data_IF_810364824042
#
_entry.id   IF_810364824042
#
_cell.length_a   1.000
_cell.length_b   1.000
_cell.length_c   1.000
_cell.angle_alpha   90.00
_cell.angle_beta   90.00
_cell.angle_gamma   90.00
#
_symmetry.space_group_name_H-M   'P 1'
#
loop_
_entity.id
_entity.type
_entity.pdbx_description
1 polymer ?
#
# COMPACT_ATOMS: atom_id res chain seq x y z
N UNK A 1 3.71 -12.04 14.14
CA UNK A 1 3.64 -11.18 12.95
C UNK A 1 4.44 -12.21 11.67
N UNK A 2 3.47 -11.55 10.28
CA UNK A 2 4.34 -12.33 9.35
C UNK A 2 5.13 -10.65 8.39
N UNK A 3 6.59 -11.21 8.11
CA UNK A 3 7.02 -10.02 7.29
C UNK A 3 6.39 -9.64 6.09
N UNK A 4 6.17 -8.16 6.44
CA UNK A 4 5.75 -7.93 4.94
C UNK A 4 6.62 -8.07 3.94
N UNK A 5 5.67 -8.24 2.64
CA UNK A 5 6.16 -9.09 1.20
C UNK A 5 5.76 -8.07 0.09
N UNK A 6 6.78 -7.20 -0.06
CA UNK A 6 6.47 -5.93 -1.06
C UNK A 6 6.14 -6.51 -2.33
N UNK A 7 7.07 -7.85 -2.79
CA UNK A 7 6.76 -8.79 -3.69
C UNK A 7 5.24 -8.52 -4.11
N UNK A 8 4.61 -9.67 -3.04
CA UNK A 8 3.21 -9.69 -3.49
C UNK A 8 2.36 -8.91 -3.49
N UNK A 9 2.35 -8.15 -2.55
CA UNK A 9 1.63 -6.88 -2.04
C UNK A 9 1.62 -5.71 -2.99
N UNK A 10 2.36 -5.92 -4.48
CA UNK A 10 2.93 -5.08 -4.85
C UNK A 10 1.90 -5.46 -6.03
N UNK A 11 2.14 -6.76 -6.22
CA UNK A 11 1.55 -7.64 -7.39
C UNK A 11 0.19 -7.75 -7.17
N UNK A 12 -0.51 -7.98 -6.27
CA UNK A 12 -2.00 -7.64 -5.78
C UNK A 12 -2.53 -6.66 -5.75
N UNK A 13 -1.71 -5.47 -5.71
CA UNK A 13 -2.28 -3.63 -5.50
C UNK A 13 -2.35 -3.34 -6.95
N UNK A 14 -1.09 -3.88 -7.82
CA UNK A 14 -1.37 -3.63 -9.53
C UNK A 14 -2.33 -4.14 -10.34
N UNK A 15 -3.04 -4.85 -9.65
CA UNK A 15 -4.11 -5.84 -9.86
C UNK A 15 -5.37 -5.37 -9.63
N UNK A 16 -5.56 -4.35 -8.90
CA UNK A 16 -6.72 -3.65 -8.42
C UNK A 16 -7.59 -2.92 -9.20
N UNK A 17 -8.57 -3.15 -9.40
CA UNK A 17 -9.29 -1.89 -10.81
C UNK A 17 -9.75 -0.55 -9.88
N UNK A 18 -9.91 0.73 -10.38
CA UNK A 18 -10.52 1.58 -9.62
C UNK A 18 -11.13 1.62 -8.46
N UNK A 19 -12.63 0.46 -8.36
CA UNK A 19 -13.34 0.08 -7.96
C UNK A 19 -12.87 -0.58 -6.27
N UNK A 20 -12.04 -1.58 -6.34
CA UNK A 20 -11.46 -2.30 -5.31
C UNK A 20 -10.45 -1.04 -4.92
N UNK A 21 -9.38 -0.44 -5.37
CA UNK A 21 -8.65 0.67 -4.99
C UNK A 21 -9.38 1.65 -4.07
N UNK A 22 -10.89 1.76 -4.12
CA UNK A 22 -11.48 2.74 -3.27
C UNK A 22 -11.85 2.28 -2.50
N UNK A 23 -12.52 0.65 -2.14
CA UNK A 23 -12.53 0.02 -1.24
C UNK A 23 -11.78 0.09 -0.61
N UNK A 24 -10.60 -0.37 -0.97
CA UNK A 24 -9.16 -1.30 -0.10
C UNK A 24 -9.00 0.51 0.54
N UNK A 25 -8.95 1.99 0.33
CA UNK A 25 -8.47 2.73 0.53
C UNK A 25 -9.27 3.21 2.03
N UNK A 26 -11.09 2.91 1.09
CA UNK A 26 -11.87 3.12 2.67
C UNK A 26 -11.92 2.19 3.43
N UNK A 27 -11.35 0.65 3.71
CA UNK A 27 -11.03 -0.58 4.44
C UNK A 27 -10.14 0.28 5.78
N UNK A 28 -8.44 0.91 4.53
CA UNK A 28 -7.95 1.37 5.10
C UNK A 28 -7.75 2.33 6.92
N UNK A 29 -8.80 3.18 6.06
CA UNK A 29 -9.55 4.57 6.99
C UNK A 29 -10.10 4.20 7.97
N UNK A 30 -11.10 2.78 7.79
CA UNK A 30 -11.97 1.97 8.72
C UNK A 30 -10.96 1.64 10.09
N UNK A 31 -10.04 1.36 9.74
CA UNK A 31 -9.15 0.80 10.15
C UNK A 31 -7.94 1.76 11.08
N UNK A 32 -8.30 2.75 10.86
CA UNK A 32 -7.54 4.57 11.40
C UNK A 32 -6.57 4.79 10.85
N UNK A 33 -6.15 4.00 9.54
CA UNK A 33 -4.76 4.60 8.83
C UNK A 33 -5.21 5.50 7.64
N UNK A 34 -4.89 6.99 7.81
CA UNK A 34 -5.82 7.95 6.70
C UNK A 34 -5.16 7.83 5.40
N UNK A 35 -4.88 6.83 4.54
CA UNK A 35 -4.56 6.67 2.94
C UNK A 35 -5.39 7.43 2.64
N UNK A 36 -5.11 8.25 1.84
CA UNK A 36 -6.02 8.73 0.51
C UNK A 36 -6.06 8.07 -0.82
N UNK A 37 -4.32 8.19 -1.26
CA UNK A 37 -3.93 7.44 -2.10
C UNK A 37 -3.04 6.31 -2.33
N UNK A 38 -2.91 5.48 -2.98
CA UNK A 38 -1.69 4.46 -2.63
C UNK A 38 -0.76 4.73 -4.29
N UNK A 39 0.42 4.66 -4.32
CA UNK A 39 0.75 4.61 -5.44
C UNK A 39 2.35 3.20 -5.54
N UNK A 40 1.92 2.64 -6.87
CA UNK A 40 2.90 1.26 -7.23
C UNK A 40 3.69 2.41 -8.62
N UNK A 41 5.02 1.95 -7.63
CA UNK A 41 6.21 2.59 -8.20
C UNK A 41 7.18 1.85 -8.46
N UNK A 42 8.31 1.78 -9.43
CA UNK A 42 9.94 1.07 -10.21
C UNK A 42 10.40 2.38 -10.52
N UNK A 43 11.77 2.03 -9.93
CA UNK A 43 12.56 2.92 -10.05
C UNK A 43 13.31 2.79 -11.73
N UNK A 44 13.46 3.59 -12.47
CA UNK A 44 13.66 3.47 -13.53
C UNK A 44 15.23 2.76 -13.87
N UNK A 45 16.10 3.59 -12.91
CA UNK A 45 17.32 2.76 -13.04
C UNK A 45 17.79 1.57 -12.45
N UNK A 46 16.44 1.17 -11.81
CA UNK A 46 16.48 -0.27 -10.66
C UNK A 46 15.04 -0.94 -10.86
N UNK A 47 14.67 -1.57 -12.04
CA UNK A 47 13.58 -2.07 -12.56
C UNK A 47 12.91 -3.25 -11.43
N UNK A 48 14.19 -3.89 -10.78
CA UNK A 48 13.66 -4.98 -10.14
C UNK A 48 13.32 -4.59 -8.58
N UNK A 49 13.24 -3.20 -8.15
CA UNK A 49 12.92 -3.00 -6.84
C UNK A 49 11.47 -2.32 -6.79
N UNK A 50 10.65 -2.93 -6.40
CA UNK A 50 9.37 -2.44 -6.28
C UNK A 50 8.54 -1.52 -4.71
N UNK A 51 8.25 -0.50 -5.44
CA UNK A 51 7.76 0.27 -3.81
C UNK A 51 6.45 1.00 -4.51
N UNK A 52 5.84 1.13 -2.87
CA UNK A 52 4.35 1.17 -2.54
C UNK A 52 4.68 2.86 -1.70
N UNK A 53 4.03 4.10 -2.60
CA UNK A 53 4.18 5.27 -1.54
C UNK A 53 2.30 5.32 -1.29
N UNK A 54 2.43 6.13 0.15
CA UNK A 54 1.47 5.61 0.41
C UNK A 54 1.14 7.41 1.08
N UNK A 55 -0.44 8.13 0.26
CA UNK A 55 -0.59 9.55 0.37
C UNK A 55 -1.52 9.83 1.70
N UNK A 56 -0.83 10.47 2.70
CA UNK A 56 -1.79 10.48 3.93
C UNK A 56 -2.65 11.43 4.16
N UNK A 57 -3.89 11.80 3.87
CA UNK A 57 -4.69 12.48 4.41
C UNK A 57 -4.48 13.71 5.30
N UNK A 58 -4.07 14.96 4.76
CA UNK A 58 -3.56 16.45 5.28
C UNK A 58 -2.04 16.55 5.29
N UNK A 59 -1.76 15.43 4.77
CA UNK A 59 0.04 15.53 4.62
C UNK A 59 0.32 15.86 2.67
N UNK A 60 1.11 16.51 2.98
CA UNK A 60 1.72 16.67 1.91
C UNK A 60 2.84 15.96 1.54
N UNK A 61 3.06 15.01 1.86
CA UNK A 61 4.50 14.31 1.74
C UNK A 61 3.91 12.83 1.32
N UNK A 62 4.65 12.47 0.83
CA UNK A 62 4.26 10.97 1.06
C UNK A 62 5.20 9.59 1.22
N UNK A 63 4.54 8.63 2.03
CA UNK A 63 5.09 7.42 2.94
C UNK A 63 5.68 5.93 2.09
N UNK A 64 6.70 5.99 2.10
CA UNK A 64 7.65 4.74 1.73
C UNK A 64 6.78 3.91 2.76
N UNK A 65 6.49 2.55 1.60
CA UNK A 65 6.45 1.75 2.55
C UNK A 65 6.97 1.46 3.94
N UNK A 66 8.21 1.26 3.59
CA UNK A 66 9.96 0.86 4.66
C UNK A 66 9.48 2.02 5.80
N UNK A 67 9.29 3.02 5.63
CA UNK A 67 9.35 4.26 6.86
C UNK A 67 7.98 3.98 7.84
N UNK A 68 6.88 2.93 7.06
CA UNK A 68 5.49 2.52 7.83
C UNK A 68 5.91 1.74 9.13
N UNK A 69 5.29 1.84 10.08
CA UNK A 69 5.23 0.88 11.36
C UNK A 69 4.34 0.18 11.08
N UNK A 70 5.60 -1.49 11.28
CA UNK A 70 5.51 -2.64 11.40
C UNK A 70 3.61 -3.29 11.43
N UNK A 71 3.31 -2.86 12.39
CA UNK A 71 1.55 -3.04 12.35
C UNK A 71 0.58 -2.36 11.62
N UNK A 72 1.01 -1.22 11.10
CA UNK A 72 0.60 -0.60 9.72
C UNK A 72 0.76 -1.38 8.54
N UNK A 73 2.02 -1.66 8.04
CA UNK A 73 2.55 -2.67 7.50
C UNK A 73 1.44 -4.31 6.90
N UNK A 74 1.41 -4.70 8.40
CA UNK A 74 0.75 -5.94 8.47
C UNK A 74 -0.90 -6.05 8.01
N UNK A 75 -1.55 -4.72 8.44
CA UNK A 75 -2.87 -4.44 7.96
C UNK A 75 -3.05 -3.85 6.50
N UNK A 76 -2.15 -3.19 6.15
CA UNK A 76 -2.26 -2.79 4.52
C UNK A 76 -1.46 -4.11 3.69
N UNK A 77 -0.67 -5.00 4.53
CA UNK A 77 -0.64 -6.28 3.42
C UNK A 77 -2.33 -7.72 3.29
N UNK A 78 -2.39 -7.21 4.55
CA UNK A 78 -3.78 -8.46 4.76
C UNK A 78 -5.36 -7.59 3.65
N UNK A 79 -5.21 -6.39 4.30
CA UNK A 79 -6.11 -6.01 3.38
C UNK A 79 -6.28 -5.81 1.47
N UNK A 80 -4.97 -5.43 1.21
CA UNK A 80 -4.45 -5.66 0.10
C UNK A 80 -4.38 -7.00 -0.65
N UNK A 81 -4.29 -8.03 0.23
CA UNK A 81 -3.90 -9.87 -0.46
C UNK A 81 -5.41 -10.41 0.15
N UNK A 82 -6.42 -9.74 0.53
CA UNK A 82 -7.77 -9.82 0.76
C UNK A 82 -8.61 -9.98 -0.41
N UNK A 83 -8.20 -9.00 -1.73
CA UNK A 83 -8.75 -8.82 -3.04
C UNK A 83 -7.76 -9.54 -4.26
N UNK A 84 -6.93 -10.56 -3.23
CA UNK A 84 -6.14 -11.44 -4.52
C UNK A 84 -6.44 -12.74 -4.32
#
# INVERSE_FOLDING_TARGET
MKQFDIERVYEAYTKLDKAQRKELIARLNAEGIPVSRIEAYIYKDAPGIKHLFFYMKGNKETVPYFMMDKEVLNVVQELILDFY
#
